data_IF_488211460979
#
_entry.id   IF_488211460979
#
_cell.length_a   1.000
_cell.length_b   1.000
_cell.length_c   1.000
_cell.angle_alpha   90.00
_cell.angle_beta   90.00
_cell.angle_gamma   90.00
#
_symmetry.space_group_name_H-M   'P 1'
#
loop_
_entity.id
_entity.type
_entity.pdbx_description
1 polymer ?
#
# COMPACT_ATOMS: atom_id res chain seq x y z
N UNK A 1 8.80 -6.83 -3.30
CA UNK A 1 8.97 -8.33 -2.33
C UNK A 1 7.39 -9.05 -2.28
N UNK A 2 6.66 -10.22 -2.29
CA UNK A 2 5.80 -10.58 -2.21
C UNK A 2 5.66 -10.53 -0.28
N UNK A 3 4.09 -10.78 -0.20
CA UNK A 3 3.92 -11.15 1.60
C UNK A 3 4.53 -12.38 2.15
N UNK A 4 4.63 -13.69 1.81
CA UNK A 4 5.21 -14.65 2.52
C UNK A 4 6.81 -14.82 2.31
N UNK A 5 7.17 -14.02 1.73
CA UNK A 5 8.72 -13.81 1.87
C UNK A 5 9.13 -12.64 2.64
N UNK A 6 8.29 -11.73 2.58
CA UNK A 6 8.20 -10.36 3.14
C UNK A 6 8.05 -10.97 4.93
N UNK A 7 7.14 -11.85 5.29
CA UNK A 7 6.64 -12.49 6.61
C UNK A 7 8.06 -13.27 6.96
N UNK A 8 8.63 -14.29 5.68
CA UNK A 8 9.48 -14.85 6.40
C UNK A 8 11.30 -14.67 6.35
N UNK A 9 11.65 -13.18 6.26
CA UNK A 9 12.65 -12.25 6.26
C UNK A 9 11.94 -11.47 7.23
N UNK A 10 11.22 -11.49 8.26
CA UNK A 10 10.99 -10.95 9.33
C UNK A 10 10.16 -9.66 9.07
N UNK A 11 10.28 -8.78 8.05
CA UNK A 11 9.85 -7.60 7.66
C UNK A 11 8.41 -7.42 7.86
N UNK A 12 7.68 -8.48 7.71
CA UNK A 12 6.17 -8.45 7.47
C UNK A 12 6.03 -9.08 8.83
N UNK A 13 5.38 -8.85 9.78
CA UNK A 13 5.34 -9.36 11.50
C UNK A 13 4.67 -10.43 11.40
N UNK A 14 3.28 -10.74 10.96
CA UNK A 14 2.48 -11.42 10.62
C UNK A 14 1.59 -11.79 9.41
N UNK A 15 0.96 -12.80 9.17
CA UNK A 15 0.02 -12.70 8.18
C UNK A 15 -1.41 -12.97 8.04
N UNK A 16 -2.48 -12.55 7.65
CA UNK A 16 -3.87 -13.11 7.74
C UNK A 16 -3.84 -13.64 6.32
N UNK A 17 -4.81 -14.80 6.66
CA UNK A 17 -5.31 -15.79 5.32
C UNK A 17 -6.67 -16.61 5.68
N UNK A 18 -7.05 -16.41 4.73
CA UNK A 18 -9.15 -17.07 5.30
C UNK A 18 -8.49 -18.93 5.16
N UNK A 19 -7.63 -19.47 4.48
CA UNK A 19 -7.49 -20.43 4.36
C UNK A 19 -5.64 -20.75 4.77
N UNK A 20 -5.66 -22.08 5.35
CA UNK A 20 -3.98 -22.79 6.02
C UNK A 20 -3.45 -23.39 4.40
N UNK A 21 -2.94 -22.30 4.09
CA UNK A 21 -1.26 -22.28 2.80
C UNK A 21 -0.51 -23.12 3.12
N UNK A 22 -0.31 -24.11 2.03
CA UNK A 22 0.91 -25.30 2.35
C UNK A 22 2.56 -24.39 2.71
N UNK A 23 2.23 -23.14 2.13
CA UNK A 23 3.66 -22.18 2.69
C UNK A 23 4.07 -22.01 4.16
N UNK A 24 2.25 -22.07 4.69
CA UNK A 24 2.33 -21.25 5.98
C UNK A 24 2.36 -22.19 7.03
N UNK A 25 1.86 -23.51 6.94
CA UNK A 25 1.62 -24.95 7.47
C UNK A 25 2.18 -25.06 8.94
N UNK A 26 3.60 -24.78 9.03
CA UNK A 26 4.77 -24.78 10.10
C UNK A 26 4.81 -23.57 10.86
N UNK A 27 3.97 -22.58 10.52
CA UNK A 27 3.91 -21.23 11.16
C UNK A 27 3.16 -21.16 12.27
N UNK A 28 3.17 -20.90 13.70
CA UNK A 28 2.26 -20.67 14.51
C UNK A 28 1.07 -19.90 14.18
N UNK A 29 -0.04 -20.33 14.36
CA UNK A 29 -1.26 -19.49 14.22
C UNK A 29 -2.30 -19.25 15.01
N UNK A 30 -3.21 -18.17 14.80
CA UNK A 30 -4.36 -17.90 15.87
C UNK A 30 -5.61 -18.16 14.70
N UNK A 31 -6.58 -19.42 15.18
CA UNK A 31 -7.43 -19.00 14.57
C UNK A 31 -8.75 -17.90 15.37
N UNK A 32 -8.99 -17.07 13.83
CA UNK A 32 -10.24 -16.06 14.46
C UNK A 32 -11.72 -16.73 13.73
N UNK A 33 -12.27 -16.75 14.88
CA UNK A 33 -13.67 -17.42 14.49
C UNK A 33 -14.66 -16.62 15.41
N UNK A 34 -14.73 -15.27 15.60
CA UNK A 34 -15.72 -14.39 15.59
C UNK A 34 -16.79 -14.62 14.77
N UNK A 35 -17.84 -14.91 15.57
CA UNK A 35 -19.30 -14.83 15.04
C UNK A 35 -19.54 -14.45 14.29
N UNK A 36 -18.80 -13.10 13.70
CA UNK A 36 -19.77 -12.10 13.09
C UNK A 36 -18.93 -11.78 12.00
N UNK A 37 -17.52 -11.13 11.25
CA UNK A 37 -16.94 -11.05 10.08
C UNK A 37 -15.47 -11.73 9.77
N UNK A 38 -15.01 -12.04 10.98
CA UNK A 38 -13.31 -12.15 10.41
C UNK A 38 -12.95 -13.87 11.06
N UNK A 39 -13.28 -14.92 9.38
CA UNK A 39 -13.34 -16.01 9.50
C UNK A 39 -11.56 -15.98 8.59
N UNK A 40 -10.42 -16.37 9.59
CA UNK A 40 -8.97 -16.92 8.85
C UNK A 40 -7.81 -17.41 10.46
N UNK A 41 -6.86 -17.50 9.76
CA UNK A 41 -5.84 -17.52 10.53
C UNK A 41 -4.98 -16.73 10.07
N UNK A 42 -4.31 -15.65 11.58
CA UNK A 42 -3.06 -15.09 11.60
C UNK A 42 -1.98 -16.19 11.72
N UNK A 43 -0.93 -15.94 11.08
CA UNK A 43 0.00 -16.65 11.32
C UNK A 43 0.90 -15.72 11.77
N UNK A 44 1.75 -16.19 12.79
CA UNK A 44 3.48 -15.55 13.48
C UNK A 44 4.75 -16.46 12.98
N UNK A 45 5.41 -15.74 13.06
CA UNK A 45 6.66 -16.37 12.81
C UNK A 45 7.02 -17.55 14.34
N UNK A 46 6.80 -17.03 15.33
CA UNK A 46 6.95 -17.46 16.65
C UNK A 46 6.26 -17.86 17.36
N UNK A 47 6.14 -19.60 18.45
CA UNK A 47 4.92 -19.66 19.36
C UNK A 47 4.88 -18.40 20.50
N UNK A 48 6.11 -17.37 20.25
CA UNK A 48 5.92 -16.63 22.11
C UNK A 48 4.98 -15.58 21.19
N UNK A 49 5.44 -15.33 19.78
CA UNK A 49 4.95 -13.75 19.58
C UNK A 49 3.35 -14.22 19.40
N UNK A 50 2.94 -15.14 18.49
CA UNK A 50 1.49 -15.71 18.84
C UNK A 50 0.61 -15.80 20.10
N UNK A 51 1.19 -16.24 21.04
CA UNK A 51 0.76 -16.65 22.55
C UNK A 51 0.62 -14.99 23.28
N UNK A 52 1.78 -13.97 22.90
CA UNK A 52 0.93 -12.59 23.37
C UNK A 52 0.36 -12.33 22.81
N UNK A 53 -0.06 -12.32 21.27
CA UNK A 53 -1.08 -11.95 20.41
C UNK A 53 -2.38 -12.43 20.98
N UNK A 54 -2.36 -14.11 21.46
CA UNK A 54 -3.68 -14.58 21.95
C UNK A 54 -4.15 -13.76 23.21
N UNK A 55 -3.32 -13.84 23.86
CA UNK A 55 -4.47 -12.66 25.31
C UNK A 55 -5.11 -11.65 24.74
N UNK A 56 -4.22 -10.94 24.17
CA UNK A 56 -4.57 -9.57 23.36
C UNK A 56 -6.07 -9.94 22.82
N UNK A 57 -6.24 -10.51 21.82
CA UNK A 57 -7.18 -10.82 21.00
C UNK A 57 -8.47 -11.35 22.14
N UNK A 58 -7.87 -12.24 22.89
CA UNK A 58 -9.14 -12.33 23.75
C UNK A 58 -9.81 -11.55 24.56
N UNK A 59 -9.73 -9.92 24.77
CA UNK A 59 -9.80 -8.94 25.44
C UNK A 59 -10.78 -8.11 24.13
N UNK A 60 -10.72 -8.66 23.20
CA UNK A 60 -11.03 -7.66 22.08
C UNK A 60 -12.77 -8.21 21.88
N UNK A 61 -13.93 -7.16 22.12
CA UNK A 61 -15.46 -7.68 22.08
C UNK A 61 -15.83 -6.71 20.70
N UNK A 62 -15.47 -5.80 20.38
CA UNK A 62 -16.00 -5.17 19.21
C UNK A 62 -14.99 -5.16 17.61
N UNK A 63 -15.98 -5.40 17.04
CA UNK A 63 -15.63 -5.46 15.39
C UNK A 63 -14.37 -4.61 15.34
N UNK A 64 -14.68 -2.82 15.16
CA UNK A 64 -13.85 -1.94 15.39
C UNK A 64 -12.10 -2.52 15.97
N UNK A 65 -12.35 -2.70 16.89
CA UNK A 65 -11.51 -3.72 17.82
C UNK A 65 -10.37 -4.46 17.48
N UNK A 66 -11.01 -5.46 16.76
CA UNK A 66 -10.49 -6.70 16.10
C UNK A 66 -9.97 -5.87 14.93
N UNK A 67 -10.73 -5.23 14.18
CA UNK A 67 -10.13 -4.75 12.52
C UNK A 67 -9.09 -3.91 13.36
N UNK A 68 -9.02 -3.07 13.88
CA UNK A 68 -8.02 -2.31 14.64
C UNK A 68 -6.38 -3.05 14.91
N UNK A 69 -6.76 -3.95 15.89
CA UNK A 69 -5.92 -4.79 16.17
C UNK A 69 -4.88 -5.70 14.85
N UNK A 70 -6.15 -6.07 14.36
CA UNK A 70 -5.24 -7.07 13.08
C UNK A 70 -4.77 -6.19 11.95
N UNK A 71 -4.87 -4.67 12.12
CA UNK A 71 -4.26 -3.95 11.00
C UNK A 71 -2.71 -3.63 11.74
N UNK A 72 -3.14 -3.18 13.11
CA UNK A 72 -1.45 -3.39 13.93
C UNK A 72 -0.58 -4.45 13.85
N UNK A 73 -1.31 -5.81 14.44
CA UNK A 73 -0.68 -7.52 14.04
C UNK A 73 0.35 -7.17 12.50
N UNK A 74 -0.52 -6.80 11.61
CA UNK A 74 -0.19 -7.43 9.84
C UNK A 74 1.04 -5.85 9.78
N UNK A 75 0.99 -5.33 10.61
CA UNK A 75 2.45 -3.75 10.10
C UNK A 75 1.56 -2.99 9.16
N UNK A 76 0.46 -2.96 9.31
CA UNK A 76 0.06 -1.55 8.84
C UNK A 76 0.44 -0.45 9.52
N UNK A 77 0.17 1.22 8.79
CA UNK A 77 0.28 2.18 9.62
C UNK A 77 -0.72 2.87 10.21
N UNK A 78 -0.52 3.25 11.51
CA UNK A 78 -1.90 3.41 12.05
C UNK A 78 -2.97 4.59 11.70
N UNK A 79 -2.31 5.67 10.43
CA UNK A 79 -3.14 6.21 9.84
C UNK A 79 -4.81 5.11 8.63
N UNK A 80 -3.67 4.33 7.82
CA UNK A 80 -4.24 3.14 7.38
C UNK A 80 -5.30 2.89 8.01
N UNK A 81 -5.20 2.10 9.23
CA UNK A 81 -6.09 1.46 10.23
C UNK A 81 -6.92 2.52 10.30
N UNK A 82 -6.72 3.67 11.03
CA UNK A 82 -7.79 4.75 11.26
C UNK A 82 -8.67 5.04 10.23
N UNK A 83 -7.85 5.03 8.91
CA UNK A 83 -9.20 4.69 7.63
C UNK A 83 -10.09 3.58 7.37
N UNK A 84 -9.81 2.81 7.34
CA UNK A 84 -9.67 1.53 7.26
C UNK A 84 -11.21 0.80 8.33
N UNK A 85 -11.00 1.43 9.37
CA UNK A 85 -12.59 1.27 10.70
C UNK A 85 -13.15 2.47 10.62
N UNK A 86 -12.73 3.57 9.88
CA UNK A 86 -14.18 4.27 9.81
C UNK A 86 -15.19 3.88 9.04
N UNK A 87 -16.27 4.56 9.43
CA UNK A 87 -17.66 4.12 9.17
C UNK A 87 -18.29 4.49 7.97
N UNK A 88 -17.06 5.72 7.26
CA UNK A 88 -17.43 6.20 6.28
C UNK A 88 -15.79 6.08 5.28
N UNK A 89 -15.84 4.88 4.78
CA UNK A 89 -14.73 5.05 3.96
C UNK A 89 -14.41 5.48 2.52
N UNK A 90 -15.76 6.01 1.85
CA UNK A 90 -15.82 6.19 0.44
C UNK A 90 -15.00 7.56 0.10
N UNK A 91 -14.53 8.09 0.88
CA UNK A 91 -13.73 9.15 0.40
C UNK A 91 -12.15 8.96 0.32
N UNK A 92 -12.14 8.66 -1.54
CA UNK A 92 -10.52 8.92 -2.13
C UNK A 92 -9.60 7.79 -1.95
N UNK A 93 -9.89 6.09 -1.86
CA UNK A 93 -8.76 5.41 -1.39
C UNK A 93 -7.75 5.39 -2.16
N UNK A 94 -6.82 4.48 -2.11
CA UNK A 94 -5.49 4.05 -3.14
C UNK A 94 -5.41 3.01 -2.29
N UNK A 95 -4.53 1.55 -3.14
CA UNK A 95 -3.88 1.01 -2.98
C UNK A 95 -2.68 0.82 -2.50
N UNK A 96 -1.74 1.00 -1.31
CA UNK A 96 -0.25 1.19 -1.64
C UNK A 96 0.40 -0.84 -0.69
N UNK A 97 1.41 -0.53 -1.71
CA UNK A 97 2.34 -2.02 -1.50
C UNK A 97 3.70 -1.74 -1.24
N UNK A 98 4.32 -1.97 -0.51
CA UNK A 98 5.75 -1.71 0.20
C UNK A 98 6.31 -3.03 0.58
N UNK A 99 7.42 -3.82 0.17
CA UNK A 99 8.09 -5.22 0.68
C UNK A 99 6.84 -6.26 1.18
N UNK A 100 6.13 -6.48 0.30
CA UNK A 100 5.01 -7.37 0.80
C UNK A 100 3.60 -6.65 1.82
N UNK A 101 3.91 -5.73 2.28
CA UNK A 101 2.53 -5.12 3.23
C UNK A 101 1.67 -4.22 1.87
N UNK A 102 0.45 -4.81 2.06
CA UNK A 102 -0.22 -4.45 1.50
C UNK A 102 -1.60 -3.90 1.64
N UNK A 103 -2.55 -2.64 1.58
CA UNK A 103 -3.09 -2.13 2.47
C UNK A 103 -4.06 -0.82 1.87
N UNK A 104 -4.99 -0.19 2.29
CA UNK A 104 -6.01 1.09 1.44
C UNK A 104 -5.48 1.78 2.24
N UNK A 105 -5.56 3.37 1.78
CA UNK A 105 -5.18 4.43 2.33
C UNK A 105 -5.88 5.41 2.13
N UNK A 106 -6.11 6.52 2.73
CA UNK A 106 -6.98 7.68 2.01
C UNK A 106 -5.60 8.30 1.31
N UNK A 107 -6.29 9.16 0.10
CA UNK A 107 -4.55 9.77 -0.76
C UNK A 107 -4.37 10.89 0.41
N UNK A 108 -5.41 11.47 1.25
CA UNK A 108 -4.53 12.42 2.00
C UNK A 108 -3.39 12.16 3.05
N UNK A 109 -3.38 10.72 3.64
CA UNK A 109 -2.47 10.15 4.41
C UNK A 109 -1.47 9.47 3.61
N UNK A 110 -1.41 9.39 2.11
CA UNK A 110 -0.70 8.60 1.61
C UNK A 110 1.09 9.22 1.90
N UNK A 111 1.39 10.05 1.95
CA UNK A 111 3.12 10.38 2.66
C UNK A 111 3.08 9.82 3.55
N UNK A 112 2.50 10.41 4.53
CA UNK A 112 2.12 9.76 6.23
C UNK A 112 2.38 8.11 6.29
N UNK A 113 1.58 7.35 5.27
CA UNK A 113 1.67 5.97 5.60
C UNK A 113 2.53 5.42 4.90
N UNK A 114 3.75 5.93 3.45
CA UNK A 114 4.65 5.56 3.03
C UNK A 114 5.85 6.34 3.76
N UNK A 115 5.81 7.10 4.69
CA UNK A 115 6.93 7.50 5.44
C UNK A 115 7.11 6.51 6.40
N UNK A 116 5.93 6.75 7.23
CA UNK A 116 6.34 5.49 8.18
C UNK A 116 6.74 4.13 7.84
N UNK A 117 6.15 3.51 6.53
CA UNK A 117 6.71 2.25 6.20
C UNK A 117 8.50 2.13 5.92
N UNK A 118 9.04 3.31 5.35
CA UNK A 118 10.26 3.77 5.01
C UNK A 118 11.15 3.66 6.03
N UNK A 119 10.72 4.17 7.71
CA UNK A 119 11.25 4.42 8.66
C UNK A 119 11.42 3.08 9.44
N UNK A 120 9.95 2.42 9.49
CA UNK A 120 9.89 0.94 10.11
C UNK A 120 10.53 0.13 9.60
N UNK A 121 10.97 0.04 8.18
CA UNK A 121 11.55 -1.37 7.83
C UNK A 121 12.53 -1.09 7.35
N UNK A 122 13.00 0.21 6.89
CA UNK A 122 14.51 0.66 6.19
C UNK A 122 14.72 -0.34 5.00
N UNK A 123 13.91 -0.75 4.25
CA UNK A 123 14.44 -1.61 3.00
C UNK A 123 14.45 -0.71 1.71
N UNK A 124 15.46 -1.33 0.53
CA UNK A 124 15.17 -0.44 -0.24
C UNK A 124 14.18 -1.33 -2.02
N UNK A 125 13.33 -1.24 -1.12
CA UNK A 125 12.16 -1.70 -2.15
C UNK A 125 11.58 -0.75 -2.82
N UNK A 126 10.70 -0.68 -4.04
CA UNK A 126 9.89 0.13 -4.44
C UNK A 126 8.13 0.21 -3.73
N UNK A 127 7.79 1.22 -3.51
CA UNK A 127 6.37 1.28 -3.02
C UNK A 127 5.90 1.88 -4.63
N UNK A 128 4.80 0.56 -3.98
CA UNK A 128 3.82 0.51 -5.55
C UNK A 128 2.25 1.43 -4.55
N UNK A 129 2.08 2.48 -5.89
CA UNK A 129 0.31 3.08 -5.13
C UNK A 129 -0.25 2.33 -6.28
N UNK A 130 -1.82 2.10 -5.86
CA UNK A 130 -2.20 1.37 -7.08
C UNK A 130 -4.10 2.07 -7.27
N UNK A 131 -4.80 1.81 -7.93
CA UNK A 131 -5.98 1.81 -7.91
C UNK A 131 -6.69 0.95 -8.50
N UNK A 132 -7.46 -0.28 -8.41
CA UNK A 132 -7.90 -1.63 -8.49
C UNK A 132 -8.88 -1.46 -9.68
N UNK A 133 -9.49 -0.43 -9.36
CA UNK A 133 -10.70 -0.52 -10.62
C UNK A 133 -10.13 1.04 -11.64
N UNK A 134 -9.35 1.14 -12.03
CA UNK A 134 -8.46 2.08 -13.28
C UNK A 134 -7.05 1.77 -13.59
N UNK A 135 -6.61 0.71 -13.33
CA UNK A 135 -5.33 -0.04 -13.63
C UNK A 135 -4.34 1.18 -13.32
N UNK A 136 -4.20 1.87 -12.71
CA UNK A 136 -3.57 3.11 -12.62
C UNK A 136 -2.54 2.36 -11.44
N UNK A 137 -1.31 2.62 -11.67
CA UNK A 137 -0.03 2.02 -10.81
C UNK A 137 1.08 3.19 -10.92
N UNK A 138 1.59 3.63 -10.13
CA UNK A 138 2.73 4.39 -9.38
C UNK A 138 3.92 3.56 -8.55
N UNK A 139 5.15 3.93 -9.25
CA UNK A 139 6.27 3.17 -8.79
C UNK A 139 7.01 4.55 -8.44
N UNK A 140 6.93 4.21 -6.78
CA UNK A 140 8.28 5.57 -5.92
C UNK A 140 9.65 4.60 -5.60
N UNK A 141 10.57 4.97 -5.76
CA UNK A 141 11.51 4.62 -5.19
C UNK A 141 11.87 5.06 -4.00
N UNK A 142 12.42 4.02 -2.70
CA UNK A 142 12.67 4.34 -1.86
C UNK A 142 13.15 5.63 -1.56
N UNK A 143 12.32 6.44 -0.37
CA UNK A 143 13.27 7.71 0.38
C UNK A 143 12.83 8.95 -0.90
N UNK A 144 12.15 8.90 -1.80
CA UNK A 144 12.01 9.96 -3.21
C UNK A 144 10.87 10.72 -2.36
N UNK A 145 10.88 11.36 -1.51
CA UNK A 145 9.98 12.48 -1.11
C UNK A 145 9.33 13.35 -1.66
N UNK A 146 10.09 14.10 -2.52
CA UNK A 146 9.41 14.94 -3.49
C UNK A 146 8.51 14.17 -4.62
N UNK A 147 8.57 13.06 -4.93
CA UNK A 147 7.94 12.10 -6.29
C UNK A 147 6.86 11.67 -5.15
N UNK A 148 6.96 11.65 -4.03
CA UNK A 148 5.98 11.13 -3.35
C UNK A 148 4.90 12.54 -2.92
N UNK A 149 5.47 13.68 -2.53
CA UNK A 149 4.54 14.39 -2.42
C UNK A 149 4.15 14.93 -3.43
N UNK A 150 4.93 15.26 -4.95
CA UNK A 150 4.05 15.31 -6.16
C UNK A 150 2.85 14.74 -6.77
N UNK A 151 2.63 13.01 -6.15
CA UNK A 151 1.82 12.42 -6.10
C UNK A 151 1.02 12.21 -5.73
N UNK A 152 1.41 12.43 -3.61
CA UNK A 152 -0.02 13.14 -3.04
C UNK A 152 -0.90 14.12 -4.00
N UNK A 153 0.14 15.58 -4.16
CA UNK A 153 -1.20 16.64 -4.82
C UNK A 153 -1.58 16.20 -6.05
N UNK A 154 -1.08 15.26 -6.66
CA UNK A 154 -1.63 15.18 -8.31
C UNK A 154 -2.71 14.42 -7.66
N UNK A 155 -2.96 13.55 -6.88
CA UNK A 155 -3.80 12.75 -6.50
C UNK A 155 -5.14 12.99 -5.64
N UNK A 156 -4.39 14.28 -5.32
CA UNK A 156 -6.10 15.11 -4.14
C UNK A 156 -6.36 15.68 -5.82
N UNK A 157 -5.79 16.10 -6.53
CA UNK A 157 -6.46 17.37 -7.44
C UNK A 157 -7.37 16.51 -8.39
N UNK A 158 -6.75 15.43 -8.82
CA UNK A 158 -7.41 13.90 -9.60
C UNK A 158 -9.22 13.75 -9.17
N UNK A 159 -8.69 13.27 -7.39
CA UNK A 159 -9.97 11.93 -7.07
C UNK A 159 -11.34 12.96 -6.86
N UNK A 160 -11.44 14.51 -6.17
CA UNK A 160 -12.53 15.35 -5.99
C UNK A 160 -13.35 15.01 -7.99
N UNK A 161 -12.48 15.12 -8.44
CA UNK A 161 -13.13 15.17 -10.15
C UNK A 161 -13.43 14.06 -10.46
N UNK A 162 -12.87 13.07 -9.80
CA UNK A 162 -13.04 11.35 -9.92
C UNK A 162 -14.71 10.64 -9.65
N UNK A 163 -14.54 10.98 -7.92
CA UNK A 163 -16.27 11.35 -7.42
C UNK A 163 -17.10 11.96 -7.70
N UNK A 164 -16.93 12.73 -8.31
CA UNK A 164 -17.64 13.55 -9.06
C UNK A 164 -18.00 13.14 -10.76
N UNK A 165 -17.01 12.77 -11.03
CA UNK A 165 -17.55 11.92 -12.65
C UNK A 165 -17.68 10.73 -12.97
N UNK A 166 -18.73 10.42 -12.50
CA UNK A 166 -19.91 9.08 -12.89
C UNK A 166 -20.18 9.21 -14.51
N UNK A 167 -20.04 10.59 -15.04
CA UNK A 167 -19.83 11.34 -16.13
C UNK A 167 -18.47 10.42 -16.80
N UNK A 168 -18.23 9.88 -18.13
CA UNK A 168 -17.00 8.70 -18.33
C UNK A 168 -16.42 9.81 -19.18
N UNK A 169 -16.65 11.05 -19.81
CA UNK A 169 -15.68 11.82 -20.79
C UNK A 169 -14.86 12.63 -20.40
N UNK A 170 -14.39 13.35 -19.15
CA UNK A 170 -13.63 13.89 -18.23
C UNK A 170 -12.65 12.95 -18.14
N UNK A 171 -12.71 11.83 -17.85
CA UNK A 171 -12.26 10.34 -17.20
C UNK A 171 -10.58 10.23 -18.35
N UNK A 172 -11.04 10.21 -19.01
CA UNK A 172 -10.33 9.61 -20.34
C UNK A 172 -9.55 11.03 -20.60
N UNK A 173 -9.02 12.11 -20.55
CA UNK A 173 -8.47 13.53 -21.21
C UNK A 173 -8.06 13.57 -19.71
N UNK A 174 -8.16 13.07 -18.28
CA UNK A 174 -7.26 13.69 -17.62
C UNK A 174 -6.17 12.69 -17.49
N UNK A 175 -6.59 11.22 -17.41
CA UNK A 175 -5.50 9.74 -17.58
C UNK A 175 -4.71 10.09 -18.58
N UNK A 176 -4.78 10.45 -19.90
CA UNK A 176 -4.41 10.56 -20.96
C UNK A 176 -3.10 12.06 -20.26
N UNK A 177 -3.62 13.04 -20.05
CA UNK A 177 -2.40 13.96 -20.09
C UNK A 177 -1.57 13.73 -18.64
N UNK A 178 -1.74 12.75 -17.58
CA UNK A 178 -0.88 12.59 -16.79
C UNK A 178 0.40 11.23 -17.61
N UNK A 179 -0.33 10.37 -18.50
CA UNK A 179 0.58 9.62 -19.23
C UNK A 179 1.86 10.75 -19.88
N UNK A 180 0.94 11.09 -20.80
CA UNK A 180 2.11 12.39 -21.24
C UNK A 180 2.54 13.06 -20.81
N UNK A 181 2.18 13.82 -19.78
CA UNK A 181 3.14 14.20 -18.85
C UNK A 181 4.28 13.42 -18.22
N UNK A 182 4.21 12.17 -18.48
CA UNK A 182 5.32 11.14 -17.40
C UNK A 182 6.04 10.84 -18.32
N UNK A 183 5.20 10.73 -19.79
CA UNK A 183 6.54 9.98 -20.54
C UNK A 183 7.10 11.33 -21.38
N UNK A 184 6.53 12.27 -21.06
CA UNK A 184 7.06 14.00 -21.85
C UNK A 184 8.43 13.99 -20.43
N UNK A 185 8.26 14.12 -19.24
CA UNK A 185 9.07 14.73 -18.09
C UNK A 185 10.64 13.31 -17.92
N UNK A 186 9.96 11.70 -18.71
CA UNK A 186 11.08 11.00 -19.01
C UNK A 186 11.76 11.07 -20.17
N UNK A 187 11.12 11.41 -21.11
CA UNK A 187 11.65 12.06 -22.59
C UNK A 187 12.73 12.84 -21.99
N UNK A 188 12.43 14.62 -21.44
CA UNK A 188 12.87 15.06 -21.05
C UNK A 188 14.30 15.29 -20.03
N UNK A 189 14.27 14.60 -19.46
CA UNK A 189 15.44 13.70 -18.49
C UNK A 189 16.11 12.58 -19.47
N UNK A 190 15.91 11.73 -20.15
CA UNK A 190 16.57 11.16 -20.93
C UNK A 190 17.50 12.26 -22.16
N UNK A 191 16.80 12.98 -22.72
CA UNK A 191 17.47 13.96 -23.22
C UNK A 191 18.62 15.22 -22.88
N UNK A 192 18.11 15.18 -21.52
CA UNK A 192 18.82 15.93 -21.04
C UNK A 192 20.32 14.93 -20.51
N UNK A 193 20.12 13.96 -20.24
CA UNK A 193 21.23 12.67 -19.98
C UNK A 193 22.02 12.51 -21.19
N UNK A 194 21.54 12.51 -22.73
CA UNK A 194 21.87 12.35 -23.32
C UNK A 194 22.72 13.58 -24.10
N UNK A 195 22.34 14.87 -23.78
CA UNK A 195 23.38 15.83 -24.21
C UNK A 195 24.02 15.87 -22.96
N UNK A 196 23.99 15.63 -21.72
CA UNK A 196 25.14 15.82 -20.67
C UNK A 196 26.14 14.65 -20.92
N UNK A 197 25.97 13.48 -21.78
CA UNK A 197 27.03 12.47 -22.31
C UNK A 197 27.43 12.41 -23.46
N UNK A 198 27.11 13.37 -24.18
CA UNK A 198 28.25 13.91 -25.46
C UNK A 198 27.63 13.10 -26.75
N UNK A 199 26.33 12.15 -26.27
CA UNK A 199 25.71 10.82 -27.33
C UNK A 199 24.48 11.49 -28.23
N UNK A 200 25.08 13.30 -28.77
CA UNK A 200 24.19 13.44 -30.04
C UNK A 200 24.30 12.15 -31.20
N UNK A 201 23.45 11.50 -31.46
CA UNK A 201 23.90 10.70 -33.02
C UNK A 201 22.97 11.93 -33.76
N UNK A 202 24.66 12.25 -34.69
CA UNK A 202 24.45 13.35 -36.16
C UNK A 202 23.63 12.02 -36.89
N UNK A 203 22.64 12.50 -37.13
CA UNK A 203 21.57 12.16 -38.45
C UNK A 203 21.99 12.77 -39.88
N UNK A 204 22.41 11.42 -40.30
CA UNK A 204 22.42 11.86 -41.73
C UNK A 204 21.02 11.16 -42.46
#
# INVERSE_FOLDING_TARGET
MNEIQSFKRGIKPAIFDQTIKRSLKNFPYLIMDHQDLIQGYVFFRTPKERDQQLAAWKRITTISEQHQWLGQILGFPPKAVEHYIDPNPYKQDVGIHYCGITFGSNVKDVEENINWLWEKHQQNDVTKIFKKWRGLSIHIGYGDMQKLKNIQKKMGDIFPILNHASRKSTLKTALNEIDISAKNEQKKSFAFWNKLLGRERGSR
#
